data_IF_873077347128
#
_entry.id   IF_873077347128
#
_cell.length_a   1.000
_cell.length_b   1.000
_cell.length_c   1.000
_cell.angle_alpha   90.00
_cell.angle_beta   90.00
_cell.angle_gamma   90.00
#
_symmetry.space_group_name_H-M   'P 1'
#
loop_
_entity.id
_entity.type
_entity.pdbx_description
1 polymer ?
#
# COMPACT_ATOMS: atom_id res chain seq x y z
N UNK A 1 13.77 5.47 5.88
CA UNK A 1 13.76 4.82 5.04
C UNK A 1 12.62 5.45 3.52
N UNK A 2 12.77 5.34 2.55
CA UNK A 2 11.46 5.18 2.15
C UNK A 2 10.87 3.81 1.84
N UNK A 3 8.98 3.72 1.85
CA UNK A 3 8.55 3.39 1.83
C UNK A 3 7.39 3.07 0.89
N UNK A 4 6.98 4.82 0.52
CA UNK A 4 6.04 5.05 -0.45
C UNK A 4 6.66 6.05 -1.60
N UNK A 5 6.40 5.88 -2.91
CA UNK A 5 6.87 6.55 -4.08
C UNK A 5 5.75 8.18 -3.87
N UNK A 6 5.77 8.43 -4.66
CA UNK A 6 5.01 9.83 -4.92
C UNK A 6 3.67 9.41 -5.37
N UNK A 7 3.53 8.37 -6.69
CA UNK A 7 2.37 7.78 -7.63
C UNK A 7 1.79 7.09 -6.50
N UNK A 8 2.10 6.32 -5.72
CA UNK A 8 1.32 5.15 -4.25
C UNK A 8 0.73 6.45 -3.36
N UNK A 9 1.44 7.78 -3.14
CA UNK A 9 0.84 9.09 -1.83
C UNK A 9 -0.57 9.69 -3.08
N UNK A 10 0.12 9.89 -3.80
CA UNK A 10 -0.96 10.66 -4.73
C UNK A 10 -2.25 9.85 -5.23
N UNK A 11 -1.99 8.55 -5.48
CA UNK A 11 -3.74 7.68 -5.69
C UNK A 11 -4.28 7.66 -4.43
N UNK A 12 -3.10 7.33 -3.08
CA UNK A 12 -4.17 6.85 -1.92
C UNK A 12 -4.99 8.37 -1.53
N UNK A 13 -4.54 9.77 -1.69
CA UNK A 13 -4.76 10.74 -1.36
C UNK A 13 -5.70 11.32 -2.21
N UNK A 14 -6.03 11.23 -3.69
CA UNK A 14 -7.06 11.45 -4.25
C UNK A 14 -8.10 10.65 -4.30
N UNK A 15 -8.07 9.02 -3.75
CA UNK A 15 -9.23 8.31 -3.64
C UNK A 15 -9.29 8.12 -2.22
N UNK A 16 -8.92 8.95 -1.09
CA UNK A 16 -8.98 8.85 -0.23
C UNK A 16 -10.23 10.52 0.00
N UNK A 17 -9.79 11.65 -1.03
CA UNK A 17 -10.92 12.37 -1.19
C UNK A 17 -11.91 12.38 -1.95
N UNK A 18 -11.95 11.53 -3.16
CA UNK A 18 -12.86 11.43 -3.72
C UNK A 18 -13.79 10.54 -3.36
N UNK A 19 -13.45 9.23 -2.17
CA UNK A 19 -14.61 8.59 -1.68
C UNK A 19 -14.95 9.30 -0.58
N UNK A 20 -14.23 9.93 0.23
CA UNK A 20 -14.68 10.57 1.65
C UNK A 20 -15.70 11.93 1.25
N UNK A 21 -15.46 12.51 -0.41
CA UNK A 21 -16.36 13.16 -0.87
C UNK A 21 -18.17 12.58 -0.95
N UNK A 22 -17.77 11.52 -1.85
CA UNK A 22 -18.62 10.55 -2.02
C UNK A 22 -19.55 9.98 -0.46
N UNK A 23 -19.27 9.83 0.68
CA UNK A 23 -19.84 9.36 1.36
C UNK A 23 -20.31 10.44 2.54
N UNK A 24 -19.60 11.90 1.88
CA UNK A 24 -19.92 12.72 3.29
C UNK A 24 -21.39 13.35 1.92
N UNK A 25 -21.11 13.33 0.99
CA UNK A 25 -22.66 13.76 0.72
C UNK A 25 -23.34 12.41 0.25
N UNK A 26 -23.30 11.13 0.04
CA UNK A 26 -24.28 9.78 0.30
C UNK A 26 -25.20 10.31 2.44
N UNK A 27 -24.22 10.94 2.85
CA UNK A 27 -24.77 10.96 4.28
C UNK A 27 -25.91 12.00 4.17
N UNK A 28 -25.29 13.54 3.65
CA UNK A 28 -26.06 14.56 3.66
C UNK A 28 -27.66 14.01 2.51
N UNK A 29 -27.47 12.64 1.79
CA UNK A 29 -28.94 12.06 1.09
C UNK A 29 -29.67 11.68 2.12
N UNK A 30 -29.12 11.09 2.61
CA UNK A 30 -29.47 10.06 4.43
C UNK A 30 -29.97 10.85 5.60
N UNK A 31 -29.56 11.73 5.44
CA UNK A 31 -29.76 12.59 7.00
C UNK A 31 -30.79 13.83 6.88
N UNK A 32 -32.03 14.02 7.40
CA UNK A 32 -32.99 14.92 6.80
C UNK A 32 -32.38 16.47 7.35
N UNK A 33 -31.47 16.35 8.43
CA UNK A 33 -31.29 17.50 9.32
C UNK A 33 -29.73 18.10 8.20
N UNK A 34 -29.13 17.23 7.56
CA UNK A 34 -27.94 17.62 6.49
C UNK A 34 -28.53 17.85 5.11
N UNK A 35 -29.65 17.25 4.96
CA UNK A 35 -30.04 17.60 3.77
C UNK A 35 -30.68 19.20 3.77
N UNK A 36 -31.29 19.59 4.84
CA UNK A 36 -31.99 21.08 5.14
C UNK A 36 -31.29 21.93 5.36
N UNK A 37 -29.72 21.45 5.74
CA UNK A 37 -28.31 22.43 5.70
C UNK A 37 -27.95 22.82 5.04
N UNK A 38 -27.62 21.82 3.73
CA UNK A 38 -27.23 22.38 2.44
C UNK A 38 -28.19 22.78 1.40
N UNK A 39 -29.62 22.77 1.80
CA UNK A 39 -30.98 23.09 1.17
C UNK A 39 -30.78 23.20 -0.68
N UNK A 40 -29.50 22.37 -1.17
CA UNK A 40 -29.22 22.45 -2.29
C UNK A 40 -29.47 20.77 -3.14
N UNK A 41 -30.34 20.02 -2.66
CA UNK A 41 -30.33 18.11 -3.07
C UNK A 41 -29.50 18.26 -4.36
N UNK A 42 -30.44 18.83 -5.03
CA UNK A 42 -29.92 18.44 -6.77
C UNK A 42 -28.02 18.35 -7.00
N UNK A 43 -27.34 19.69 -6.16
CA UNK A 43 -25.83 19.38 -6.34
C UNK A 43 -25.42 18.46 -5.47
N UNK A 44 -26.07 18.42 -4.40
CA UNK A 44 -24.96 17.26 -2.98
C UNK A 44 -25.66 15.45 -4.33
N UNK A 45 -26.36 15.44 -5.13
CA UNK A 45 -26.31 14.63 -5.71
C UNK A 45 -25.82 14.55 -6.89
N UNK A 46 -25.55 15.52 -7.69
CA UNK A 46 -24.51 15.60 -8.61
C UNK A 46 -22.89 15.26 -8.06
N UNK A 47 -22.42 15.76 -6.43
CA UNK A 47 -21.48 16.00 -6.57
C UNK A 47 -21.28 14.26 -5.79
N UNK A 48 -22.37 13.71 -5.36
CA UNK A 48 -22.20 11.81 -4.95
C UNK A 48 -21.45 11.15 -6.57
N UNK A 49 -22.67 11.18 -7.60
CA UNK A 49 -22.73 10.65 -8.34
C UNK A 49 -21.27 10.72 -9.23
N UNK A 50 -20.67 12.60 -9.34
CA UNK A 50 -19.29 12.49 -9.96
C UNK A 50 -18.09 12.16 -9.08
N UNK A 51 -17.98 11.73 -7.95
CA UNK A 51 -17.40 11.93 -6.70
C UNK A 51 -17.79 10.36 -6.87
N UNK A 52 -18.57 9.60 -7.28
CA UNK A 52 -18.88 7.72 -6.95
C UNK A 52 -17.88 7.45 -8.05
N UNK A 53 -18.30 7.60 -9.10
CA UNK A 53 -17.99 7.41 -11.03
C UNK A 53 -16.44 7.87 -10.95
N UNK A 54 -15.67 8.64 -10.30
CA UNK A 54 -14.45 8.89 -10.30
C UNK A 54 -13.47 8.12 -9.04
N UNK A 55 -14.19 7.46 -8.78
CA UNK A 55 -13.16 7.05 -7.32
C UNK A 55 -12.18 5.86 -7.68
N UNK A 56 -12.47 5.31 -8.84
CA UNK A 56 -11.70 4.10 -9.56
C UNK A 56 -10.73 4.43 -10.19
N UNK A 57 -11.00 6.04 -10.45
CA UNK A 57 -10.07 6.80 -11.54
C UNK A 57 -8.64 6.53 -11.17
N UNK A 58 -7.85 7.11 -10.18
CA UNK A 58 -6.41 7.61 -9.39
C UNK A 58 -6.13 6.15 -9.24
N UNK A 59 -6.67 5.14 -9.10
CA UNK A 59 -5.62 3.37 -9.04
C UNK A 59 -5.41 3.12 -10.66
N UNK A 60 -6.66 3.16 -11.17
CA UNK A 60 -6.29 3.21 -13.12
C UNK A 60 -5.08 4.19 -13.34
N UNK A 61 -5.22 5.35 -12.97
CA UNK A 61 -3.82 6.06 -13.45
C UNK A 61 -2.42 5.54 -13.08
N UNK A 62 -3.12 5.13 -11.48
CA UNK A 62 -1.90 4.76 -10.71
C UNK A 62 -0.96 3.31 -11.58
N UNK A 63 -2.07 2.54 -12.07
CA UNK A 63 -1.07 1.27 -12.97
C UNK A 63 -0.17 1.56 -13.65
N UNK A 64 -0.20 3.46 -14.29
CA UNK A 64 1.39 3.70 -15.23
C UNK A 64 2.44 3.49 -13.87
N UNK A 65 2.30 3.82 -13.05
CA UNK A 65 3.80 3.44 -11.93
C UNK A 65 3.98 2.24 -11.56
N UNK A 66 5.92 2.17 -11.57
CA UNK A 66 6.04 0.43 -11.83
C UNK A 66 6.02 0.44 -10.10
N UNK A 67 6.17 1.06 -9.17
CA UNK A 67 6.09 1.19 -8.32
C UNK A 67 4.62 0.45 -7.21
N UNK A 68 3.47 1.11 -7.77
CA UNK A 68 2.28 1.05 -7.26
C UNK A 68 1.86 -0.35 -7.90
N UNK A 69 1.64 -0.75 -9.32
CA UNK A 69 1.88 -2.04 -9.34
C UNK A 69 2.41 -2.73 -8.86
N UNK A 70 3.87 -2.84 -8.41
CA UNK A 70 4.65 -3.48 -7.31
C UNK A 70 3.81 -3.87 -6.10
N UNK A 71 3.37 -2.72 -5.56
CA UNK A 71 2.62 -2.50 -4.11
C UNK A 71 1.00 -3.58 -4.56
N UNK A 72 0.29 -3.08 -5.69
CA UNK A 72 -0.91 -4.19 -5.91
C UNK A 72 -0.64 -5.83 -5.46
N UNK A 73 0.70 -6.03 -6.74
CA UNK A 73 0.74 -7.75 -6.50
C UNK A 73 0.82 -7.67 -4.83
N UNK A 74 1.93 -7.21 -4.43
CA UNK A 74 2.27 -7.38 -3.01
C UNK A 74 0.45 -7.50 -2.39
N UNK A 75 -0.13 -6.51 -2.27
CA UNK A 75 -1.19 -6.70 -1.65
C UNK A 75 -2.86 -7.90 -2.19
N UNK A 76 -2.79 -8.08 -3.47
CA UNK A 76 -3.35 -9.37 -3.90
C UNK A 76 -2.53 -10.56 -3.80
N UNK A 77 -1.61 -10.83 -3.25
CA UNK A 77 -1.05 -11.91 -3.10
C UNK A 77 -1.10 -12.52 -1.44
N UNK A 78 -1.72 -13.29 -0.86
CA UNK A 78 -1.91 -13.66 0.72
C UNK A 78 -0.93 -14.77 0.34
N UNK A 79 -0.36 -14.54 1.50
CA UNK A 79 0.56 -16.31 2.00
C UNK A 79 -0.20 -16.76 3.66
N UNK A 80 0.84 -17.78 4.00
CA UNK A 80 0.74 -18.37 5.03
C UNK A 80 0.80 -17.21 6.18
N UNK A 81 1.85 -16.64 6.08
CA UNK A 81 2.13 -15.56 7.07
C UNK A 81 0.48 -14.83 7.26
N UNK A 82 -0.34 -14.54 6.40
CA UNK A 82 -1.33 -13.61 6.69
C UNK A 82 -2.58 -14.03 7.52
N UNK A 83 -2.66 -15.29 7.29
CA UNK A 83 -3.58 -16.30 8.25
C UNK A 83 -2.87 -16.81 9.55
N UNK A 84 -1.86 -16.25 9.94
CA UNK A 84 -0.71 -16.35 11.32
C UNK A 84 -1.36 -14.83 11.98
N UNK A 85 -1.04 -14.09 11.02
CA UNK A 85 -1.51 -12.69 11.23
C UNK A 85 -3.01 -12.51 11.73
N UNK A 86 -4.31 -12.62 11.11
CA UNK A 86 -5.40 -12.52 10.94
C UNK A 86 -6.15 -13.32 12.30
N UNK A 87 -5.26 -14.98 12.71
CA UNK A 87 -5.47 -14.90 14.08
C UNK A 87 -5.25 -14.53 15.29
N UNK A 88 -4.16 -14.19 15.01
CA UNK A 88 -3.58 -13.66 16.16
C UNK A 88 -4.51 -12.09 16.01
N UNK A 89 -4.52 -11.59 14.96
CA UNK A 89 -5.53 -10.11 14.95
C UNK A 89 -7.16 -10.74 15.69
N UNK A 90 -7.61 -11.76 15.34
CA UNK A 90 -8.64 -12.24 16.27
C UNK A 90 -8.87 -12.61 16.89
N UNK A 91 -8.05 -13.50 17.78
CA UNK A 91 -8.06 -13.63 19.39
C UNK A 91 -7.05 -12.12 20.44
N UNK A 92 -6.74 -11.00 19.50
CA UNK A 92 -6.91 -9.92 20.00
C UNK A 92 -4.94 -10.01 20.89
N UNK A 93 -4.58 -10.86 20.47
CA UNK A 93 -2.74 -11.06 20.69
C UNK A 93 -2.34 -10.11 19.85
N UNK A 94 -2.17 -9.14 21.14
CA UNK A 94 -1.15 -7.85 20.66
C UNK A 94 0.60 -8.15 20.95
N UNK A 95 1.06 -9.27 21.29
CA UNK A 95 2.00 -9.73 20.91
C UNK A 95 3.27 -9.68 19.49
N UNK A 96 3.72 -8.68 19.58
CA UNK A 96 4.00 -8.37 17.93
C UNK A 96 5.28 -9.16 17.31
N UNK A 97 5.27 -10.53 17.87
CA UNK A 97 6.39 -11.67 17.51
C UNK A 97 5.13 -12.44 16.76
N UNK A 98 3.79 -12.39 16.85
CA UNK A 98 3.14 -13.19 16.67
C UNK A 98 2.40 -12.84 15.16
N UNK A 99 2.69 -11.59 14.97
CA UNK A 99 1.95 -10.90 14.26
C UNK A 99 3.53 -10.57 12.74
N UNK A 100 2.98 -11.66 11.93
CA UNK A 100 4.58 -11.46 10.60
C UNK A 100 3.66 -10.18 9.75
N UNK A 101 4.31 -9.71 9.41
CA UNK A 101 4.08 -8.77 8.07
C UNK A 101 5.41 -8.60 7.67
N UNK A 102 4.88 -8.36 6.07
CA UNK A 102 5.81 -8.11 4.79
C UNK A 102 5.64 -6.49 4.92
N UNK A 103 5.74 -5.86 3.67
CA UNK A 103 5.22 -4.30 3.51
C UNK A 103 3.83 -3.84 4.05
N UNK A 104 3.08 -4.73 3.46
CA UNK A 104 1.46 -4.82 4.03
C UNK A 104 1.00 -6.13 4.83
N UNK A 105 0.34 -5.75 6.33
CA UNK A 105 0.19 -6.38 6.73
C UNK A 105 -0.88 -7.42 6.43
N UNK A 106 -1.64 -8.59 7.05
CA UNK A 106 -3.01 -8.86 6.12
C UNK A 106 -3.86 -8.15 6.34
N UNK A 107 -4.44 -7.24 7.38
CA UNK A 107 -5.73 -6.62 7.63
C UNK A 107 -5.40 -5.18 6.71
N UNK A 108 -3.72 -4.90 6.64
CA UNK A 108 -3.85 -3.52 5.36
C UNK A 108 -4.67 -4.69 3.41
N UNK A 109 -4.16 -5.63 3.59
CA UNK A 109 -4.41 -6.52 2.40
C UNK A 109 -6.31 -6.55 2.28
N UNK A 110 -6.39 -6.81 3.39
CA UNK A 110 -7.91 -7.30 3.36
C UNK A 110 -8.22 -5.71 3.08
N UNK A 111 -8.44 -5.62 3.83
CA UNK A 111 -8.67 -3.58 3.79
C UNK A 111 -8.88 -3.10 2.64
N UNK A 112 -7.79 -3.08 2.02
CA UNK A 112 -7.59 -2.87 0.61
C UNK A 112 -8.33 -3.48 -0.67
N UNK A 113 -8.35 -4.82 -0.33
CA UNK A 113 -9.27 -5.88 -1.39
C UNK A 113 -10.01 -5.59 -1.40
N UNK A 114 -11.32 -5.23 0.07
CA UNK A 114 -12.42 -5.09 0.22
C UNK A 114 -12.90 -3.86 -0.36
N UNK A 115 -12.28 -2.95 0.11
CA UNK A 115 -12.45 -1.23 -0.35
C UNK A 115 -12.75 -1.57 -2.35
N UNK A 116 -11.45 -2.21 -2.76
CA UNK A 116 -11.31 -2.15 -4.00
C UNK A 116 -12.29 -2.80 -4.81
N UNK A 117 -13.00 -3.81 -3.93
CA UNK A 117 -14.03 -4.68 -4.30
C UNK A 117 -15.78 -3.65 -4.40
N UNK A 118 -15.36 -3.14 -2.97
CA UNK A 118 -16.82 -1.96 -3.10
C UNK A 118 -16.91 -1.02 -3.76
N UNK A 119 -15.77 -0.28 -3.82
CA UNK A 119 -15.78 0.64 -4.98
C UNK A 119 -16.27 0.37 -6.11
N UNK A 120 -15.68 -0.73 -7.18
CA UNK A 120 -16.11 -1.19 -8.31
C UNK A 120 -17.84 -1.59 -7.96
N UNK A 121 -18.24 -2.44 -6.71
CA UNK A 121 -19.73 -2.92 -6.71
C UNK A 121 -20.74 -1.34 -6.92
N UNK A 122 -19.79 -0.70 -6.18
CA UNK A 122 -20.57 0.60 -5.83
C UNK A 122 -20.81 1.47 -6.92
N UNK A 123 -20.04 1.86 -7.62
CA UNK A 123 -19.80 2.51 -8.81
C UNK A 123 -20.78 1.94 -10.21
N UNK A 124 -21.24 0.44 -10.04
CA UNK A 124 -21.71 -0.75 -10.65
C UNK A 124 -23.08 -0.35 -10.36
N UNK A 125 -23.78 -0.32 -9.10
CA UNK A 125 -24.90 -0.02 -7.98
C UNK A 125 -25.43 1.91 -9.12
N UNK A 126 -24.52 2.41 -8.72
CA UNK A 126 -24.65 3.82 -8.94
C UNK A 126 -24.89 3.48 -10.18
N UNK A 127 -24.09 3.25 -11.43
CA UNK A 127 -24.38 3.59 -12.85
C UNK A 127 -25.78 2.85 -13.02
N UNK A 128 -26.44 2.07 -12.37
CA UNK A 128 -27.56 1.19 -12.68
C UNK A 128 -28.61 2.27 -12.22
N UNK A 129 -28.68 2.84 -10.81
CA UNK A 129 -29.32 4.03 -10.26
C UNK A 129 -29.43 5.28 -10.93
N UNK A 130 -28.40 6.00 -11.42
CA UNK A 130 -28.59 7.18 -12.41
C UNK A 130 -28.66 6.66 -13.94
N UNK A 131 -28.54 5.84 -14.41
CA UNK A 131 -29.33 5.63 -15.84
C UNK A 131 -30.21 4.73 -15.83
N UNK A 132 -31.65 5.61 -15.37
CA UNK A 132 -32.59 5.01 -15.16
C UNK A 132 -33.31 4.10 -16.50
N UNK A 133 -32.99 4.54 -17.77
CA UNK A 133 -33.09 3.71 -19.19
C UNK A 133 -32.67 2.37 -19.60
N UNK A 134 -31.36 2.43 -18.69
CA UNK A 134 -30.52 1.10 -18.96
C UNK A 134 -31.04 -0.29 -18.05
N UNK A 135 -32.32 -0.41 -17.47
CA UNK A 135 -32.00 -1.06 -16.49
C UNK A 135 -33.41 -1.47 -15.89
N UNK A 136 -34.11 -2.65 -16.45
CA UNK A 136 -35.63 -2.83 -15.82
C UNK A 136 -35.85 -2.55 -14.42
N UNK A 137 -37.10 -2.09 -13.70
CA UNK A 137 -37.34 -1.51 -12.74
C UNK A 137 -36.57 -2.61 -10.99
N UNK A 138 -37.02 -3.71 -11.22
CA UNK A 138 -36.20 -5.04 -10.86
C UNK A 138 -34.72 -4.92 -10.34
N UNK A 139 -34.18 -4.22 -11.43
CA UNK A 139 -32.66 -4.34 -11.39
C UNK A 139 -32.28 -3.13 -10.52
N UNK A 140 -32.76 -2.31 -11.13
CA UNK A 140 -32.59 -0.56 -10.00
C UNK A 140 -33.28 -0.90 -8.46
N UNK A 141 -34.00 -1.73 -8.18
CA UNK A 141 -34.45 -1.66 -6.87
C UNK A 141 -33.34 -2.67 -5.94
N UNK A 142 -32.93 -4.00 -6.67
CA UNK A 142 -31.71 -4.40 -6.23
C UNK A 142 -30.52 -3.68 -5.96
N UNK A 143 -30.45 -2.46 -7.14
CA UNK A 143 -29.16 -2.06 -7.08
C UNK A 143 -29.37 -1.26 -6.17
N UNK A 144 -30.51 -0.66 -5.31
CA UNK A 144 -30.41 0.87 -4.67
C UNK A 144 -29.75 -0.69 -3.41
N UNK A 145 -30.80 -1.26 -3.07
CA UNK A 145 -30.92 -2.25 -2.03
C UNK A 145 -28.88 -2.75 -1.50
N UNK A 146 -28.01 -3.27 -2.45
CA UNK A 146 -26.75 -3.65 -2.49
C UNK A 146 -26.44 -2.16 -2.18
N UNK A 147 -26.31 -1.02 -2.96
CA UNK A 147 -25.82 0.35 -2.70
C UNK A 147 -25.85 0.39 -1.49
N UNK A 148 -27.23 0.66 -0.88
CA UNK A 148 -27.32 1.29 0.76
C UNK A 148 -26.54 0.76 1.56
N UNK A 149 -26.43 -0.89 1.57
CA UNK A 149 -25.73 -1.74 2.64
C UNK A 149 -24.43 -1.69 2.29
N UNK A 150 -24.35 -1.97 1.39
CA UNK A 150 -22.69 -1.89 0.75
C UNK A 150 -22.29 -0.61 1.31
N UNK A 151 -23.08 0.81 1.31
CA UNK A 151 -22.68 1.70 1.74
C UNK A 151 -21.90 2.28 3.18
N UNK A 152 -23.22 1.29 4.13
CA UNK A 152 -22.95 1.45 5.51
C UNK A 152 -21.99 0.50 5.89
N UNK A 153 -21.31 -0.56 5.27
CA UNK A 153 -20.48 -1.37 5.26
C UNK A 153 -19.00 -0.52 5.31
N UNK A 154 -19.48 -0.11 3.94
CA UNK A 154 -17.72 0.64 3.51
C UNK A 154 -17.58 2.17 4.37
N UNK A 155 -18.41 2.00 5.11
CA UNK A 155 -18.60 3.86 6.12
C UNK A 155 -18.05 3.13 7.58
N UNK A 156 -18.42 2.06 7.72
CA UNK A 156 -18.21 1.08 9.24
C UNK A 156 -16.56 0.82 8.93
N UNK A 157 -16.09 0.23 7.74
CA UNK A 157 -14.89 0.31 7.57
C UNK A 157 -14.02 1.28 7.16
N UNK A 158 -14.30 2.24 6.62
CA UNK A 158 -13.79 3.65 6.67
C UNK A 158 -13.24 3.83 7.72
N UNK A 159 -13.85 3.44 8.68
CA UNK A 159 -13.70 4.33 10.02
C UNK A 159 -12.69 3.69 10.99
N UNK A 160 -12.98 2.29 10.54
CA UNK A 160 -11.88 1.79 11.25
C UNK A 160 -10.32 2.01 10.78
N UNK A 161 -10.51 1.88 9.92
CA UNK A 161 -8.76 1.98 8.83
C UNK A 161 -8.91 3.83 9.35
N UNK A 162 -9.39 4.61 9.81
CA UNK A 162 -9.09 6.34 9.99
C UNK A 162 -8.71 6.10 11.58
N UNK A 163 -9.34 5.64 12.39
CA UNK A 163 -9.39 5.18 13.64
C UNK A 163 -7.69 4.05 13.94
N UNK A 164 -7.57 3.35 13.10
CA UNK A 164 -6.22 2.66 12.80
C UNK A 164 -4.91 3.52 12.68
N UNK A 165 -5.58 4.00 11.27
CA UNK A 165 -4.38 5.30 11.01
C UNK A 165 -3.92 6.18 12.16
N UNK A 166 -4.61 7.05 12.63
CA UNK A 166 -4.31 7.58 14.13
C UNK A 166 -3.93 6.96 15.30
N UNK A 167 -3.83 5.97 15.28
CA UNK A 167 -3.45 4.89 16.77
C UNK A 167 -1.81 4.92 16.06
N UNK A 168 -1.18 4.98 14.79
CA UNK A 168 0.20 4.95 14.60
C UNK A 168 0.16 6.19 13.85
N UNK A 169 1.12 7.44 14.44
CA UNK A 169 1.63 8.93 13.76
C UNK A 169 2.73 8.19 12.97
N UNK A 170 3.68 7.11 12.94
CA UNK A 170 4.50 6.64 12.18
C UNK A 170 4.27 6.46 10.89
N UNK A 171 2.93 5.32 11.19
CA UNK A 171 2.68 5.08 9.50
C UNK A 171 1.46 6.08 8.81
N UNK A 172 1.10 7.26 9.81
CA UNK A 172 0.66 8.86 8.72
C UNK A 172 1.76 9.33 8.36
N UNK A 173 3.00 9.23 9.53
CA UNK A 173 3.70 10.33 8.59
C UNK A 173 4.57 9.23 7.58
N UNK A 174 4.51 8.49 7.26
CA UNK A 174 4.84 7.53 5.61
C UNK A 174 3.86 7.45 4.99
N UNK A 175 2.30 7.72 5.28
CA UNK A 175 1.84 8.29 4.21
C UNK A 175 1.97 9.87 3.42
N UNK A 176 2.30 10.74 4.60
CA UNK A 176 2.62 12.03 4.15
C UNK A 176 3.82 12.36 3.27
N UNK A 177 4.85 11.97 3.77
CA UNK A 177 6.47 12.34 3.45
C UNK A 177 6.86 10.92 2.22
N UNK A 178 6.34 9.83 2.65
CA UNK A 178 6.89 8.74 1.83
C UNK A 178 8.17 7.84 2.57
N UNK A 179 8.36 8.10 3.58
CA UNK A 179 9.03 7.94 4.18
C UNK A 179 8.91 7.32 5.71
N UNK A 180 9.70 6.34 6.56
CA UNK A 180 9.17 5.76 7.69
C UNK A 180 10.95 5.30 8.35
N UNK A 181 10.91 5.27 9.66
CA UNK A 181 12.57 4.82 10.86
C UNK A 181 12.01 3.54 10.07
N UNK A 182 13.42 3.42 10.31
CA UNK A 182 14.05 1.63 9.78
C UNK A 182 13.60 1.42 11.47
N UNK A 183 13.67 1.67 12.88
CA UNK A 183 12.38 0.88 13.95
C UNK A 183 11.66 0.71 13.66
N UNK A 184 10.96 1.34 13.50
CA UNK A 184 9.33 1.08 13.31
C UNK A 184 9.06 0.14 12.06
N UNK A 185 10.08 0.06 10.97
CA UNK A 185 9.13 -1.12 9.89
C UNK A 185 10.22 -2.40 10.54
N UNK A 186 11.15 -2.45 10.80
CA UNK A 186 11.84 -3.50 11.88
C UNK A 186 10.54 -4.06 12.92
N UNK A 187 9.85 -3.55 13.11
CA UNK A 187 9.32 -3.79 14.52
C UNK A 187 7.59 -3.82 14.23
N UNK A 188 7.21 -3.44 13.01
CA UNK A 188 5.78 -3.78 12.71
C UNK A 188 5.52 -4.01 11.24
N UNK A 189 7.08 -4.70 10.43
CA UNK A 189 6.93 -5.09 9.19
C UNK A 189 8.25 -5.74 9.09
N UNK A 190 7.73 -7.18 10.08
CA UNK A 190 9.45 -7.64 9.95
C UNK A 190 10.03 -8.79 9.08
N UNK A 191 9.14 -9.05 8.17
CA UNK A 191 9.22 -9.65 6.86
C UNK A 191 9.27 -9.06 5.91
N UNK A 192 9.41 -7.79 6.02
CA UNK A 192 9.71 -6.60 5.00
C UNK A 192 11.02 -6.13 4.24
N UNK A 193 11.65 -6.64 3.26
CA UNK A 193 12.76 -6.61 2.81
C UNK A 193 12.87 -5.15 1.68
N UNK A 194 13.14 -4.11 2.25
CA UNK A 194 13.07 -2.81 1.67
C UNK A 194 14.12 -2.23 0.30
N UNK A 195 15.23 -3.63 0.41
CA UNK A 195 16.20 -3.25 -0.64
C UNK A 195 15.70 -3.85 -2.25
N UNK A 196 15.17 -4.79 -1.93
CA UNK A 196 13.81 -5.39 -3.25
C UNK A 196 12.68 -4.65 -3.74
N UNK A 197 12.68 -3.29 -2.76
CA UNK A 197 11.51 -2.06 -3.61
C UNK A 197 12.44 -1.26 -4.10
N UNK A 198 13.65 -0.76 -3.84
CA UNK A 198 14.01 -0.05 -4.91
C UNK A 198 15.07 -0.72 -5.92
N UNK A 199 15.07 -1.57 -6.90
CA UNK A 199 15.92 -1.79 -7.91
C UNK A 199 16.74 -1.09 -8.10
N UNK A 200 17.48 -0.90 -7.10
CA UNK A 200 19.18 -0.11 -7.46
C UNK A 200 19.97 -1.15 -8.22
N UNK A 201 19.79 -0.78 -9.79
CA UNK A 201 20.98 -1.90 -10.45
C UNK A 201 21.99 -1.43 -9.96
N UNK A 202 22.59 -2.08 -8.90
CA UNK A 202 24.50 -1.55 -9.10
C UNK A 202 24.78 -3.43 -9.54
N UNK A 203 24.73 -2.97 -10.64
CA UNK A 203 25.64 -3.70 -11.79
C UNK A 203 27.11 -3.45 -10.74
N UNK A 204 27.57 -4.33 -9.75
CA UNK A 204 29.33 -4.69 -9.08
C UNK A 204 29.60 -4.37 -10.42
N UNK A 205 29.80 -3.28 -11.21
CA UNK A 205 30.96 -3.95 -12.68
C UNK A 205 32.16 -3.13 -11.92
N UNK A 206 33.33 -3.65 -11.05
CA UNK A 206 34.27 -3.41 -10.44
C UNK A 206 35.26 -4.99 -11.02
N UNK A 207 35.31 -4.66 -12.54
CA UNK A 207 36.56 -5.71 -12.86
C UNK A 207 37.76 -4.38 -13.28
N UNK A 208 38.41 -4.69 -12.10
CA UNK A 208 39.59 -3.20 -12.29
C UNK A 208 40.80 -3.84 -12.73
N UNK A 209 40.95 -4.54 -14.22
CA UNK A 209 42.48 -4.95 -14.60
C UNK A 209 43.63 -3.90 -13.97
N UNK A 210 44.20 -4.38 -13.05
CA UNK A 210 45.20 -4.03 -13.22
C UNK A 210 46.71 -4.32 -13.79
N UNK A 211 46.55 -3.58 -15.07
CA UNK A 211 47.76 -3.78 -15.69
C UNK A 211 48.55 -2.47 -15.87
N UNK A 212 49.51 -3.08 -14.80
CA UNK A 212 51.22 -2.29 -14.92
C UNK A 212 51.65 -3.01 -15.97
N UNK A 213 52.18 -1.91 -17.04
CA UNK A 213 53.56 -2.60 -17.90
C UNK A 213 54.56 -2.72 -17.87
N UNK A 214 55.56 -3.00 -18.38
CA UNK A 214 57.03 -3.46 -18.19
C UNK A 214 57.82 -2.41 -17.96
N UNK A 215 59.65 -2.48 -16.71
CA UNK A 215 60.51 -1.72 -16.40
C UNK A 215 61.25 -2.85 -15.97
N UNK A 216 62.43 -3.09 -16.47
CA UNK A 216 63.65 -3.39 -16.98
C UNK A 216 64.01 -3.33 -15.61
N UNK A 217 64.94 -4.04 -14.89
CA UNK A 217 65.95 -4.73 -15.19
C UNK A 217 67.43 -5.02 -14.61
N UNK A 218 67.57 -5.55 -13.29
CA UNK A 218 68.90 -5.64 -13.32
C UNK A 218 69.50 -6.68 -11.89
N UNK A 219 70.18 -8.18 -12.16
CA UNK A 219 70.32 -9.15 -11.72
C UNK A 219 71.22 -8.54 -10.34
N UNK A 220 71.16 -9.22 -9.50
CA UNK A 220 72.12 -10.24 -9.49
C UNK A 220 71.95 -10.94 -8.03
N UNK A 221 73.04 -12.48 -7.93
CA UNK A 221 72.74 -13.68 -7.75
C UNK A 221 74.18 -13.64 -6.60
N UNK A 222 74.05 -14.32 -6.04
CA UNK A 222 75.19 -15.02 -4.83
C UNK A 222 74.84 -15.22 -3.00
N UNK A 223 73.90 -15.97 -2.64
CA UNK A 223 75.02 -17.28 -2.27
C UNK A 223 76.01 -16.86 -1.88
N UNK A 224 75.15 -17.39 0.22
CA UNK A 224 76.46 -17.51 1.14
C UNK A 224 75.36 -18.40 2.16
N UNK A 225 74.84 -19.88 2.88
CA UNK A 225 76.02 -20.39 3.54
C UNK A 225 75.27 -20.25 5.14
N UNK A 226 75.17 -21.71 5.62
CA UNK A 226 74.84 -22.20 7.38
C UNK A 226 74.28 -21.91 7.75
N UNK A 227 73.34 -22.70 8.51
CA UNK A 227 73.88 -23.96 8.85
C UNK A 227 73.61 -24.52 10.51
N UNK A 228 72.62 -25.78 11.34
CA UNK A 228 72.91 -26.09 11.72
C UNK A 228 72.04 -25.46 13.10
N UNK A 229 71.30 -25.64 14.22
CA UNK A 229 70.94 -27.07 14.67
C UNK A 229 69.86 -27.19 15.88
N UNK A 230 68.65 -27.84 15.69
CA UNK A 230 68.37 -28.55 17.01
C UNK A 230 68.05 -28.36 18.07
N UNK A 231 66.84 -28.37 18.43
CA UNK A 231 66.92 -29.11 20.06
C UNK A 231 66.65 -28.76 21.40
N UNK A 232 65.38 -29.19 21.78
CA UNK A 232 64.85 -28.70 23.28
C UNK A 232 64.15 -27.86 23.70
N UNK A 233 63.05 -27.96 24.37
CA UNK A 233 61.96 -28.88 25.41
C UNK A 233 60.65 -28.39 25.35
#
# INVERSE_FOLDING_TARGET
MPRFSPAERWVHRTTALLLGMCVFSAGCLYLPALAELVGRRALVVTIHEWTGILTPVPALLGLVSRAFRADLTRINRFGPQDGVWLRAALRRDHRRQERPAGKFNAGQKLYASYIAGAVLVMAGTGLLMWFTGLAPLVWRTSATFVHDWLALAVVAVLIGHIGKAFADPEARRGMRTGRVERAWAAREHPLWRPDEDHGDGREDGRGDGHGDGPGDGHADAEHQIGGHERRVR
#
